data_IF_084669404496
#
_entry.id   IF_084669404496
#
_cell.length_a   1.000
_cell.length_b   1.000
_cell.length_c   1.000
_cell.angle_alpha   90.00
_cell.angle_beta   90.00
_cell.angle_gamma   90.00
#
_symmetry.space_group_name_H-M   'P 1'
#
loop_
_entity.id
_entity.type
_entity.pdbx_description
1 polymer ?
#
# COMPACT_ATOMS: atom_id res chain seq x y z
N UNK A 1 -26.84 10.30 -45.81
CA UNK A 1 -27.08 10.07 -44.37
C UNK A 1 -26.28 8.53 -44.54
N UNK A 2 -24.58 8.95 -43.84
CA UNK A 2 -24.06 7.39 -43.65
C UNK A 2 -24.05 7.17 -42.43
N UNK A 3 -24.06 5.69 -42.01
CA UNK A 3 -23.87 5.33 -40.99
C UNK A 3 -22.49 5.17 -40.66
N UNK A 4 -22.33 5.16 -39.38
CA UNK A 4 -20.68 5.23 -39.05
C UNK A 4 -19.92 4.31 -38.95
N UNK A 5 -19.16 3.99 -39.21
CA UNK A 5 -18.16 2.68 -38.85
C UNK A 5 -17.69 2.44 -37.73
N UNK A 6 -18.43 1.16 -37.21
CA UNK A 6 -17.79 0.39 -35.91
C UNK A 6 -16.46 0.16 -36.21
N UNK A 7 -15.80 1.11 -35.88
CA UNK A 7 -13.87 0.45 -35.67
C UNK A 7 -14.16 -0.58 -35.21
N UNK A 8 -13.26 -1.40 -35.42
CA UNK A 8 -13.32 -2.82 -35.23
C UNK A 8 -12.20 -2.92 -34.10
N UNK A 9 -12.44 -2.80 -32.99
CA UNK A 9 -11.56 -3.04 -31.63
C UNK A 9 -10.47 -4.49 -32.45
N UNK A 10 -9.17 -4.01 -31.90
CA UNK A 10 -8.01 -5.31 -32.14
C UNK A 10 -8.38 -6.25 -31.34
N UNK A 11 -9.37 -8.01 -31.71
CA UNK A 11 -9.05 -8.86 -31.03
C UNK A 11 -8.91 -9.09 -29.88
N UNK A 12 -7.29 -8.52 -29.52
CA UNK A 12 -6.60 -8.59 -28.13
C UNK A 12 -7.62 -7.93 -27.49
N UNK A 13 -7.69 -6.46 -27.44
CA UNK A 13 -8.55 -5.34 -26.38
C UNK A 13 -10.10 -6.08 -25.84
N UNK A 14 -10.35 -7.10 -26.88
CA UNK A 14 -12.29 -7.70 -26.24
C UNK A 14 -11.69 -8.79 -25.50
N UNK A 15 -10.41 -9.60 -25.82
CA UNK A 15 -10.12 -10.66 -24.88
C UNK A 15 -9.78 -10.30 -23.47
N UNK A 16 -8.95 -9.14 -23.60
CA UNK A 16 -8.63 -8.45 -22.25
C UNK A 16 -9.55 -7.84 -21.80
N UNK A 17 -10.65 -7.26 -22.39
CA UNK A 17 -11.94 -6.74 -21.62
C UNK A 17 -12.47 -8.06 -21.12
N UNK A 18 -12.82 -9.12 -21.98
CA UNK A 18 -13.60 -10.06 -21.80
C UNK A 18 -12.97 -10.82 -20.36
N UNK A 19 -11.68 -10.85 -19.83
CA UNK A 19 -11.11 -11.56 -18.88
C UNK A 19 -11.04 -10.45 -17.66
N UNK A 20 -10.98 -8.91 -17.72
CA UNK A 20 -11.14 -8.16 -16.90
C UNK A 20 -12.58 -8.08 -16.34
N UNK A 21 -13.49 -8.63 -17.01
CA UNK A 21 -14.98 -8.78 -16.15
C UNK A 21 -15.29 -9.97 -15.99
N UNK A 22 -14.32 -10.85 -16.07
CA UNK A 22 -14.37 -12.32 -15.43
C UNK A 22 -13.83 -12.59 -14.50
N UNK A 23 -12.37 -11.48 -14.23
CA UNK A 23 -11.22 -12.00 -13.35
C UNK A 23 -12.16 -11.66 -12.17
N UNK A 24 -11.69 -11.90 -10.81
CA UNK A 24 -11.74 -11.21 -9.59
C UNK A 24 -10.92 -10.00 -9.79
N UNK A 25 -11.56 -9.23 -8.97
CA UNK A 25 -11.26 -7.67 -9.41
C UNK A 25 -9.53 -7.21 -8.68
N UNK A 26 -8.93 -8.09 -9.10
CA UNK A 26 -7.43 -7.64 -8.23
C UNK A 26 -6.69 -6.78 -9.06
N UNK A 27 -6.64 -6.66 -10.49
CA UNK A 27 -6.08 -5.69 -11.47
C UNK A 27 -5.72 -4.59 -10.79
N UNK A 28 -4.83 -4.51 -10.69
CA UNK A 28 -3.81 -3.23 -9.80
C UNK A 28 -3.25 -3.04 -9.06
N UNK A 29 -3.35 -4.19 -8.05
CA UNK A 29 -2.40 -4.62 -6.79
C UNK A 29 -1.31 -5.24 -7.09
N UNK A 30 -0.32 -5.33 -7.71
CA UNK A 30 0.64 -6.03 -7.99
C UNK A 30 2.36 -5.19 -7.27
N UNK A 31 2.95 -5.78 -6.66
CA UNK A 31 4.24 -5.12 -5.90
C UNK A 31 4.98 -4.69 -7.00
N UNK A 32 5.72 -3.90 -6.47
CA UNK A 32 7.23 -3.79 -7.73
C UNK A 32 8.45 -5.32 -7.62
N UNK A 33 8.15 -5.69 -6.87
CA UNK A 33 8.92 -6.88 -6.85
C UNK A 33 8.85 -8.17 -6.78
N UNK A 34 8.98 -9.11 -7.77
CA UNK A 34 8.19 -10.52 -8.33
C UNK A 34 9.67 -11.90 -8.00
N UNK A 35 9.63 -12.74 -7.63
CA UNK A 35 10.40 -14.02 -7.60
C UNK A 35 10.08 -15.13 -8.25
N UNK A 36 10.61 -15.34 -8.91
CA UNK A 36 10.20 -16.70 -9.62
C UNK A 36 10.27 -18.12 -9.16
N UNK A 37 9.27 -18.83 -9.23
CA UNK A 37 9.40 -20.27 -8.97
C UNK A 37 10.14 -21.18 -9.42
N UNK A 38 11.01 -21.86 -8.19
CA UNK A 38 12.07 -22.84 -8.80
C UNK A 38 13.50 -21.71 -8.28
N UNK A 39 13.51 -20.87 -8.10
CA UNK A 39 14.53 -19.65 -7.72
C UNK A 39 15.28 -18.98 -8.81
N UNK A 40 15.81 -17.89 -8.64
CA UNK A 40 16.01 -16.88 -10.13
C UNK A 40 16.06 -15.80 -9.49
N UNK A 41 16.96 -14.60 -10.11
CA UNK A 41 16.83 -13.18 -9.19
C UNK A 41 15.53 -12.23 -9.29
N UNK A 42 15.03 -11.52 -8.33
CA UNK A 42 13.79 -10.54 -8.45
C UNK A 42 14.03 -10.14 -9.63
N UNK A 43 12.69 -9.76 -10.31
CA UNK A 43 12.08 -9.44 -11.54
C UNK A 43 11.02 -8.18 -11.17
N UNK A 44 11.01 -7.25 -11.86
CA UNK A 44 9.62 -6.47 -11.34
C UNK A 44 8.53 -6.55 -12.17
N UNK A 45 7.58 -6.82 -11.18
CA UNK A 45 6.12 -7.51 -11.66
C UNK A 45 5.40 -6.53 -12.51
N UNK A 46 5.24 -5.10 -12.04
CA UNK A 46 4.99 -4.25 -12.87
C UNK A 46 6.21 -3.33 -13.59
N UNK A 47 7.11 -3.81 -14.65
CA UNK A 47 7.92 -2.81 -15.27
C UNK A 47 7.31 -1.72 -16.19
N UNK A 48 7.62 -0.83 -16.70
CA UNK A 48 7.02 0.57 -17.29
C UNK A 48 7.13 0.28 -18.98
N UNK A 49 6.05 -0.28 -19.59
CA UNK A 49 5.81 -0.36 -20.79
C UNK A 49 6.85 0.27 -21.62
N UNK A 50 7.78 -0.03 -22.92
CA UNK A 50 8.11 0.90 -23.78
C UNK A 50 7.69 1.85 -24.43
N UNK A 51 6.26 1.58 -25.07
CA UNK A 51 5.24 2.89 -24.90
C UNK A 51 4.70 3.94 -24.09
N UNK A 52 4.95 3.90 -22.91
CA UNK A 52 4.82 4.82 -21.94
C UNK A 52 6.21 5.52 -21.72
N UNK A 53 7.22 5.40 -22.59
CA UNK A 53 8.68 6.20 -22.12
C UNK A 53 8.45 7.58 -23.13
N UNK A 54 8.99 8.73 -22.67
CA UNK A 54 9.63 9.07 -21.51
C UNK A 54 8.65 9.09 -20.51
N UNK A 55 9.17 8.68 -19.22
CA UNK A 55 8.14 8.61 -18.03
C UNK A 55 7.36 9.82 -17.75
N UNK A 56 6.29 9.53 -17.19
CA UNK A 56 5.12 10.90 -17.51
C UNK A 56 4.23 10.90 -18.70
N UNK A 57 4.63 9.86 -19.66
CA UNK A 57 3.52 9.92 -20.75
C UNK A 57 2.10 9.72 -20.36
N UNK A 58 1.44 9.81 -20.76
CA UNK A 58 -0.28 9.67 -20.63
C UNK A 58 -0.41 9.13 -21.79
N UNK A 59 -0.87 8.26 -22.59
CA UNK A 59 -1.44 8.22 -23.63
C UNK A 59 -2.43 7.16 -24.17
N UNK A 60 -3.79 7.27 -24.94
CA UNK A 60 -4.19 5.80 -25.21
C UNK A 60 -3.47 4.59 -25.45
N UNK A 61 -2.17 4.67 -26.16
CA UNK A 61 -1.79 3.25 -26.10
C UNK A 61 -1.10 3.14 -24.91
N UNK A 62 -0.40 4.11 -24.32
CA UNK A 62 0.31 3.54 -22.93
C UNK A 62 -0.78 3.27 -21.47
N UNK A 63 -1.73 3.42 -21.67
CA UNK A 63 -2.40 3.32 -20.78
C UNK A 63 -2.90 2.07 -21.11
N UNK A 64 -3.26 1.30 -22.44
CA UNK A 64 -3.16 -0.08 -22.80
C UNK A 64 -2.75 -1.00 -22.63
N UNK A 65 -1.31 -0.52 -22.58
CA UNK A 65 -0.38 -1.36 -22.36
C UNK A 65 0.30 -1.72 -20.86
N UNK A 66 -0.20 -0.35 -20.12
CA UNK A 66 -0.31 -0.54 -18.82
C UNK A 66 -0.77 -2.05 -18.35
N UNK A 67 -2.40 -1.44 -18.63
CA UNK A 67 -3.34 -2.22 -18.15
C UNK A 67 -3.26 -3.75 -19.02
N UNK A 68 -2.33 -4.10 -20.10
CA UNK A 68 -2.30 -5.58 -20.39
C UNK A 68 -1.30 -6.29 -19.69
N UNK A 69 0.10 -5.33 -19.63
CA UNK A 69 1.17 -5.94 -18.28
C UNK A 69 0.39 -6.42 -17.04
N UNK A 70 -0.25 -5.88 -16.24
CA UNK A 70 -1.14 -6.07 -15.00
C UNK A 70 -1.94 -7.57 -15.68
N UNK A 71 -2.55 -7.62 -16.29
CA UNK A 71 -3.58 -8.64 -16.92
C UNK A 71 -2.94 -9.96 -17.51
N UNK A 72 -1.43 -10.03 -17.61
CA UNK A 72 -1.27 -10.76 -18.09
C UNK A 72 0.12 -11.44 -17.07
N UNK A 73 0.28 -10.37 -16.17
CA UNK A 73 1.04 -11.05 -14.90
C UNK A 73 -0.19 -11.68 -13.78
N UNK A 74 -1.13 -11.10 -13.74
CA UNK A 74 -2.39 -11.72 -13.22
C UNK A 74 -2.37 -13.10 -13.62
N UNK A 75 -2.22 -13.29 -14.73
CA UNK A 75 -2.95 -14.41 -15.92
C UNK A 75 -1.58 -15.58 -15.37
N UNK A 76 -0.51 -15.01 -15.14
CA UNK A 76 0.50 -16.17 -15.25
C UNK A 76 0.68 -15.78 -13.50
N UNK A 77 -0.36 -15.78 -12.34
CA UNK A 77 -0.09 -16.05 -10.88
C UNK A 77 0.24 -17.29 -10.66
N UNK A 78 0.20 -18.34 -11.17
CA UNK A 78 0.58 -19.98 -11.52
C UNK A 78 2.33 -19.65 -11.51
N UNK A 79 3.22 -18.95 -11.34
CA UNK A 79 4.38 -18.61 -11.62
C UNK A 79 5.11 -17.84 -11.03
N UNK A 80 4.76 -17.78 -10.04
CA UNK A 80 5.42 -16.26 -8.52
C UNK A 80 5.64 -17.54 -7.21
N UNK A 81 6.83 -17.42 -7.27
CA UNK A 81 7.28 -17.54 -5.56
C UNK A 81 6.72 -17.01 -4.41
N UNK A 82 6.75 -15.77 -4.56
CA UNK A 82 6.75 -14.49 -3.52
C UNK A 82 6.66 -13.03 -4.42
N UNK A 83 6.36 -12.13 -3.85
CA UNK A 83 6.19 -10.54 -4.07
C UNK A 83 6.81 -10.14 -3.03
N UNK A 84 6.91 -8.99 -3.42
CA UNK A 84 7.92 -8.09 -2.33
C UNK A 84 7.59 -6.65 -2.53
N UNK A 85 7.10 -5.42 -1.92
CA UNK A 85 6.90 -4.13 -2.16
C UNK A 85 8.39 -3.57 -1.70
N UNK A 86 8.60 -2.60 -2.41
CA UNK A 86 10.19 -1.91 -1.65
C UNK A 86 10.11 -0.71 -1.02
N UNK A 87 8.48 0.07 -1.41
CA UNK A 87 7.99 1.01 -0.69
C UNK A 87 7.19 0.66 0.47
N UNK A 88 6.59 -0.34 0.89
CA UNK A 88 5.95 -0.83 2.09
C UNK A 88 6.72 -1.40 2.94
N UNK A 89 7.81 -2.53 2.46
CA UNK A 89 8.71 -3.50 3.05
C UNK A 89 10.12 -2.73 3.50
N UNK A 90 10.75 -2.72 2.15
CA UNK A 90 12.39 -2.53 2.58
C UNK A 90 12.21 -0.99 3.15
N UNK A 91 11.83 0.00 2.29
CA UNK A 91 11.39 1.59 3.31
C UNK A 91 11.13 1.60 4.63
N UNK A 92 9.74 1.44 4.38
CA UNK A 92 9.53 1.09 5.65
C UNK A 92 10.02 0.36 6.67
N UNK A 93 11.17 -0.65 6.86
CA UNK A 93 11.89 -1.27 7.52
C UNK A 93 13.36 -0.14 7.76
N UNK A 94 13.72 0.19 6.89
CA UNK A 94 14.85 1.06 6.83
C UNK A 94 14.52 2.71 7.79
N UNK A 95 13.36 3.17 7.41
CA UNK A 95 13.10 4.73 7.56
C UNK A 95 12.55 4.26 9.92
N UNK A 96 11.78 2.90 9.73
CA UNK A 96 11.68 2.59 11.44
C UNK A 96 13.22 2.56 12.00
N UNK A 97 13.82 1.97 10.89
CA UNK A 97 15.45 1.86 11.57
C UNK A 97 16.03 3.30 12.37
N UNK A 98 15.79 4.11 11.22
CA UNK A 98 16.29 5.63 10.96
C UNK A 98 16.02 6.39 12.29
N UNK A 99 14.58 6.12 12.52
CA UNK A 99 13.75 7.33 13.33
C UNK A 99 13.82 6.69 14.97
N UNK A 100 14.63 5.57 15.30
CA UNK A 100 15.01 4.82 16.32
C UNK A 100 14.33 3.90 16.80
N UNK A 101 13.41 2.81 16.26
CA UNK A 101 13.24 1.29 16.32
C UNK A 101 13.99 0.29 16.28
N UNK A 102 14.67 -0.76 17.15
CA UNK A 102 14.71 -1.63 17.14
C UNK A 102 15.09 -2.55 15.48
N UNK A 103 16.75 -3.03 14.79
CA UNK A 103 15.90 -4.03 14.11
C UNK A 103 15.06 -5.00 14.27
N UNK A 104 14.47 -5.66 15.37
CA UNK A 104 13.51 -6.38 15.21
C UNK A 104 12.07 -5.65 14.89
N UNK A 105 11.69 -4.58 16.12
CA UNK A 105 10.72 -3.84 15.98
C UNK A 105 10.39 -3.52 14.31
N UNK A 106 11.63 -2.89 13.40
CA UNK A 106 11.54 -2.43 12.14
C UNK A 106 10.91 -3.35 11.45
N UNK A 107 11.37 -4.75 11.35
CA UNK A 107 11.38 -5.56 11.06
C UNK A 107 9.42 -6.27 10.73
N UNK A 108 8.90 -6.47 12.07
CA UNK A 108 7.58 -7.12 11.97
C UNK A 108 6.87 -5.57 11.50
N UNK A 109 6.91 -4.68 11.83
CA UNK A 109 6.38 -3.09 11.43
C UNK A 109 6.12 -3.06 9.96
N UNK A 110 7.61 -3.77 8.86
CA UNK A 110 7.13 -3.89 7.70
C UNK A 110 6.51 -5.41 7.18
N UNK A 111 6.69 -5.97 8.21
CA UNK A 111 5.74 -7.49 7.94
C UNK A 111 4.51 -7.59 7.60
N UNK A 112 4.18 -6.50 8.63
CA UNK A 112 2.86 -6.22 8.85
C UNK A 112 2.23 -5.34 8.23
N UNK A 113 3.11 -4.70 7.37
CA UNK A 113 3.27 -3.60 6.49
C UNK A 113 2.33 -4.30 5.39
N UNK A 114 2.62 -5.41 4.97
CA UNK A 114 2.55 -6.83 3.71
C UNK A 114 0.77 -6.85 3.95
N UNK A 115 0.40 -7.24 5.68
CA UNK A 115 -0.97 -7.91 5.74
C UNK A 115 -1.94 -7.03 4.75
N UNK A 116 -2.46 -5.80 4.55
CA UNK A 116 -3.18 -5.58 3.76
C UNK A 116 -3.57 -6.03 2.63
N UNK A 117 -2.43 -5.86 1.60
CA UNK A 117 -1.76 -7.05 0.43
C UNK A 117 -2.26 -8.14 0.18
N UNK A 118 -2.11 -9.24 0.99
CA UNK A 118 -1.90 -10.23 0.76
C UNK A 118 -2.45 -11.39 1.98
N UNK A 119 -3.06 -10.42 2.97
CA UNK A 119 -3.88 -11.29 4.12
C UNK A 119 -2.58 -12.13 5.13
N UNK A 120 -1.44 -12.51 5.00
CA UNK A 120 -0.36 -12.87 5.19
C UNK A 120 0.86 -12.39 4.46
N UNK A 121 2.09 -12.81 5.33
CA UNK A 121 3.19 -12.19 4.63
C UNK A 121 4.75 -12.76 5.32
N UNK A 122 5.43 -13.96 4.68
CA UNK A 122 6.63 -13.83 5.25
C UNK A 122 7.96 -13.29 4.55
N UNK A 123 8.59 -12.64 4.86
CA UNK A 123 9.76 -12.44 4.11
C UNK A 123 10.86 -13.16 3.29
N UNK A 124 11.30 -13.13 2.26
CA UNK A 124 11.91 -14.01 1.10
C UNK A 124 13.19 -13.74 0.68
N UNK A 125 13.70 -14.57 0.74
CA UNK A 125 15.63 -14.04 0.29
C UNK A 125 15.80 -13.72 -1.21
N UNK A 126 16.85 -13.41 -1.44
CA UNK A 126 16.76 -12.76 -3.14
C UNK A 126 16.76 -14.25 -4.32
N UNK A 127 16.45 -15.38 -3.54
CA UNK A 127 15.66 -16.72 -4.49
C UNK A 127 14.29 -16.95 -4.30
N UNK A 128 13.79 -15.98 -3.46
CA UNK A 128 12.04 -16.33 -3.51
C UNK A 128 12.03 -17.36 -2.40
N UNK A 129 12.63 -18.19 -1.39
CA UNK A 129 12.65 -18.77 -0.53
C UNK A 129 12.43 -18.15 0.55
N UNK A 130 11.42 -18.82 1.21
CA UNK A 130 11.30 -17.90 3.01
C UNK A 130 12.34 -17.94 3.72
N UNK A 131 12.40 -16.97 4.17
CA UNK A 131 13.33 -16.04 5.03
C UNK A 131 13.55 -17.11 6.64
N UNK A 132 12.24 -17.17 6.87
CA UNK A 132 11.61 -18.34 8.15
C UNK A 132 11.60 -17.38 9.57
N UNK A 133 11.68 -16.01 9.53
CA UNK A 133 11.60 -15.28 10.44
C UNK A 133 10.53 -13.88 10.19
N UNK A 134 9.85 -13.69 11.00
CA UNK A 134 8.76 -12.66 10.94
C UNK A 134 8.05 -12.86 9.88
N UNK A 135 7.17 -14.19 9.77
CA UNK A 135 6.24 -14.40 8.87
C UNK A 135 5.03 -14.01 10.20
N UNK A 136 3.81 -13.41 9.01
CA UNK A 136 3.27 -12.83 10.19
C UNK A 136 1.94 -13.78 10.48
N UNK A 137 0.83 -13.65 11.14
CA UNK A 137 -0.54 -14.24 11.43
C UNK A 137 -1.39 -14.36 10.29
N UNK A 138 -2.58 -15.12 9.76
CA UNK A 138 -3.04 -15.11 8.64
C UNK A 138 -4.30 -14.10 9.57
N UNK A 139 -4.49 -12.83 8.42
CA UNK A 139 -5.65 -11.64 8.81
C UNK A 139 -6.09 -11.30 7.06
N UNK A 140 -7.07 -12.45 6.73
CA UNK A 140 -7.60 -12.07 5.50
C UNK A 140 -8.64 -11.45 5.48
N UNK A 141 -8.89 -10.38 6.60
CA UNK A 141 -10.25 -9.66 6.59
C UNK A 141 -9.33 -8.21 6.33
N UNK A 142 -8.11 -8.18 6.21
CA UNK A 142 -7.58 -6.68 5.56
C UNK A 142 -7.32 -6.96 3.97
N UNK A 143 -7.25 -8.28 3.55
CA UNK A 143 -6.72 -8.20 2.37
C UNK A 143 -7.54 -7.68 1.34
N UNK A 144 -6.86 -7.03 0.50
CA UNK A 144 -7.20 -6.01 -1.08
C UNK A 144 -8.29 -6.25 -1.43
N UNK A 145 -8.41 -7.94 -2.11
CA UNK A 145 -9.53 -8.25 -2.54
C UNK A 145 -10.71 -8.73 -1.16
N UNK A 146 -10.69 -8.99 -1.01
CA UNK A 146 -11.69 -9.80 0.21
C UNK A 146 -12.78 -8.09 0.67
N UNK A 147 -13.25 -7.96 -0.35
CA UNK A 147 -14.41 -6.87 -0.53
C UNK A 147 -15.83 -7.07 0.57
N UNK A 148 -15.40 -8.40 1.17
CA UNK A 148 -16.72 -8.55 2.07
C UNK A 148 -16.41 -8.37 3.70
N UNK A 149 -15.00 -8.30 3.60
CA UNK A 149 -14.44 -7.99 5.26
C UNK A 149 -14.37 -6.34 5.36
N UNK A 150 -14.27 -5.57 4.33
CA UNK A 150 -13.44 -4.51 4.21
C UNK A 150 -12.20 -4.00 4.35
N UNK A 151 -11.90 -5.29 3.38
CA UNK A 151 -9.86 -5.03 3.20
C UNK A 151 -10.28 -4.38 2.47
N UNK A 152 -10.38 -4.12 1.66
CA UNK A 152 -10.40 -3.16 0.21
C UNK A 152 -9.95 -1.37 0.88
N UNK A 153 -10.64 -1.46 1.82
CA UNK A 153 -10.56 0.06 2.46
C UNK A 153 -9.00 0.63 2.66
N UNK A 154 -8.28 -0.15 3.58
CA UNK A 154 -6.90 -0.46 3.43
C UNK A 154 -6.03 -0.21 1.98
N UNK A 155 -6.47 -0.21 1.10
CA UNK A 155 -5.90 0.51 0.03
C UNK A 155 -6.65 1.53 -1.06
N UNK A 156 -7.82 1.51 -0.79
CA UNK A 156 -8.73 2.52 -1.26
C UNK A 156 -9.24 3.44 -0.08
N UNK A 157 -8.59 4.64 0.66
CA UNK A 157 -8.78 5.59 1.47
C UNK A 157 -9.61 6.77 0.72
N UNK A 158 -10.74 7.10 1.26
CA UNK A 158 -11.40 7.83 0.39
C UNK A 158 -11.46 8.93 1.52
N UNK A 159 -11.39 10.68 1.13
CA UNK A 159 -11.42 11.31 1.93
C UNK A 159 -12.82 11.90 2.29
N UNK A 160 -13.47 12.31 3.43
CA UNK A 160 -14.84 12.58 3.51
C UNK A 160 -15.04 14.07 3.18
N UNK A 161 -16.19 14.73 2.66
CA UNK A 161 -16.11 15.98 1.91
C UNK A 161 -17.29 16.65 2.94
N UNK A 162 -17.58 15.80 3.63
CA UNK A 162 -18.91 16.59 4.34
C UNK A 162 -20.33 16.98 3.38
N UNK A 163 -20.37 16.39 2.56
CA UNK A 163 -21.07 16.76 1.04
C UNK A 163 -20.91 17.52 0.24
N UNK A 164 -19.50 18.11 0.34
CA UNK A 164 -18.80 19.02 -0.45
C UNK A 164 -18.45 18.22 -1.91
N UNK A 165 -18.19 18.71 -2.93
CA UNK A 165 -18.00 17.66 -4.26
C UNK A 165 -16.23 17.85 -4.03
N UNK A 166 -15.56 19.28 -3.42
CA UNK A 166 -13.93 19.21 -2.88
C UNK A 166 -13.57 18.96 -1.71
N UNK A 167 -12.45 18.48 -1.52
CA UNK A 167 -12.00 18.28 -0.50
C UNK A 167 -11.64 19.80 0.15
N UNK A 168 -10.75 20.07 1.47
CA UNK A 168 -10.14 20.95 1.91
C UNK A 168 -9.16 21.46 0.98
N UNK A 169 -9.00 22.94 0.53
CA UNK A 169 -8.20 23.10 -0.22
C UNK A 169 -6.56 22.99 0.34
N UNK A 170 -6.09 22.64 1.66
CA UNK A 170 -5.13 21.98 2.12
C UNK A 170 -5.35 20.83 2.59
N UNK A 171 -5.76 19.99 1.90
CA UNK A 171 -5.85 18.23 2.40
C UNK A 171 -6.15 17.32 0.35
N UNK A 172 -4.82 17.49 0.42
CA UNK A 172 -4.42 16.46 -1.26
C UNK A 172 -4.16 14.87 -0.73
N UNK A 173 -4.01 14.35 -2.01
CA UNK A 173 -3.52 12.90 -1.82
C UNK A 173 -2.15 12.76 -1.96
N UNK A 174 -1.12 13.59 -2.09
CA UNK A 174 0.02 13.35 -2.21
C UNK A 174 0.30 14.49 -0.52
N UNK A 175 -0.44 15.25 -0.04
CA UNK A 175 -0.42 15.88 1.60
C UNK A 175 -2.23 15.21 2.74
N UNK A 176 -2.03 13.50 2.40
CA UNK A 176 -3.23 13.91 3.49
C UNK A 176 -2.67 13.68 5.38
N UNK A 177 -3.72 14.38 5.88
CA UNK A 177 -4.16 15.25 7.32
C UNK A 177 -4.25 13.79 7.91
N UNK A 178 -3.03 13.17 8.57
CA UNK A 178 -3.07 12.45 9.77
C UNK A 178 -4.16 12.06 10.93
N UNK A 179 -4.01 13.74 11.44
CA UNK A 179 -4.51 14.52 12.61
C UNK A 179 -6.06 15.22 12.14
N UNK A 180 -6.54 14.79 10.69
CA UNK A 180 -7.77 15.51 10.33
C UNK A 180 -9.19 14.74 10.46
N UNK A 181 -9.29 14.28 11.81
CA UNK A 181 -10.74 13.05 12.00
C UNK A 181 -12.27 13.72 11.09
N UNK A 182 -12.22 14.82 10.81
CA UNK A 182 -12.96 16.01 9.94
C UNK A 182 -13.24 15.21 8.14
N UNK A 183 -12.18 15.22 8.05
CA UNK A 183 -11.83 14.97 6.50
C UNK A 183 -11.19 13.38 5.67
N UNK A 184 -10.24 12.53 7.05
CA UNK A 184 -9.62 11.65 6.63
C UNK A 184 -9.84 10.75 7.41
N UNK A 185 -11.75 10.28 7.65
CA UNK A 185 -11.87 9.66 8.95
C UNK A 185 -11.33 8.43 8.87
N UNK A 186 -10.88 7.65 7.53
CA UNK A 186 -10.16 5.93 7.59
C UNK A 186 -8.51 6.05 8.91
N UNK A 187 -7.81 7.35 7.89
CA UNK A 187 -6.76 7.37 8.31
C UNK A 187 -6.62 7.74 9.77
N UNK A 188 -7.24 8.97 10.32
CA UNK A 188 -6.95 9.61 11.57
C UNK A 188 -7.78 8.41 12.36
N UNK A 189 -9.19 7.26 12.67
CA UNK A 189 -9.37 6.10 12.92
C UNK A 189 -8.00 5.16 13.37
N UNK A 190 -7.84 5.10 11.69
CA UNK A 190 -6.08 4.01 12.33
C UNK A 190 -5.52 4.21 12.92
N UNK A 191 -4.43 5.69 12.70
CA UNK A 191 -3.92 6.15 13.51
C UNK A 191 -4.09 6.03 14.85
N UNK A 192 -5.38 6.57 15.64
CA UNK A 192 -5.30 6.17 16.97
C UNK A 192 -5.48 4.86 16.99
N UNK A 193 -5.65 3.80 16.56
CA UNK A 193 -6.10 2.31 16.67
C UNK A 193 -4.64 1.93 17.03
N UNK A 194 -3.33 2.58 15.88
CA UNK A 194 -2.07 1.74 16.01
C UNK A 194 -1.28 3.00 17.03
N UNK A 195 -1.75 3.85 17.53
CA UNK A 195 -0.82 4.72 18.83
C UNK A 195 -1.40 3.78 19.77
N UNK A 196 -2.26 3.55 20.33
CA UNK A 196 -2.51 3.04 21.69
C UNK A 196 -1.85 1.86 21.44
N UNK A 197 -1.48 0.96 20.52
CA UNK A 197 -0.72 -0.01 20.40
C UNK A 197 -1.04 -1.63 20.98
N UNK A 198 -1.51 -1.28 22.22
CA UNK A 198 -2.11 -2.59 22.46
C UNK A 198 -3.81 -2.56 23.51
N UNK A 199 -4.21 -3.46 23.21
CA UNK A 199 -5.61 -3.71 24.36
C UNK A 199 -6.47 -3.60 23.06
N UNK A 200 -8.25 -3.50 23.43
CA UNK A 200 -9.23 -3.06 22.85
C UNK A 200 -9.70 -1.78 22.82
N UNK A 201 -9.08 -0.75 22.99
CA UNK A 201 -9.29 0.91 22.65
C UNK A 201 -8.54 1.28 22.13
N UNK A 202 -8.37 2.06 20.81
CA UNK A 202 -9.74 2.16 20.38
C UNK A 202 -10.46 1.04 19.72
N UNK A 203 -11.62 0.77 19.45
CA UNK A 203 -11.74 -0.59 18.64
C UNK A 203 -11.89 -0.37 16.73
N UNK A 204 -10.71 -1.39 16.39
CA UNK A 204 -11.11 -1.06 15.34
C UNK A 204 -12.40 -1.18 14.39
N UNK A 205 -12.88 -0.35 13.62
CA UNK A 205 -13.74 -0.45 13.00
C UNK A 205 -13.91 -0.41 11.69
N UNK A 206 -14.82 -1.16 10.93
CA UNK A 206 -14.79 -1.17 9.56
C UNK A 206 -14.97 0.20 8.74
N UNK A 207 -13.97 0.46 7.42
CA UNK A 207 -13.98 1.71 7.32
C UNK A 207 -13.20 3.12 7.88
N UNK A 208 -13.00 2.64 9.50
CA UNK A 208 -12.74 3.55 10.05
C UNK A 208 -13.90 4.20 10.89
N UNK A 209 -15.42 3.59 10.54
CA UNK A 209 -16.50 4.48 10.83
C UNK A 209 -16.93 4.46 12.23
N UNK A 210 -16.66 5.28 13.41
CA UNK A 210 -17.52 4.98 14.72
C UNK A 210 -18.49 5.75 14.78
N UNK A 211 -19.72 5.43 15.86
CA UNK A 211 -20.23 6.52 15.95
C UNK A 211 -19.76 8.20 16.11
N UNK A 212 -20.54 9.09 16.00
CA UNK A 212 -20.48 10.77 16.13
C UNK A 212 -19.58 10.67 17.46
N UNK A 213 -18.28 11.23 17.64
CA UNK A 213 -17.87 11.94 18.39
C UNK A 213 -18.36 13.10 18.91
N UNK A 214 -17.80 13.55 20.47
CA UNK A 214 -18.23 15.09 20.60
C UNK A 214 -17.98 16.20 20.17
N UNK A 215 -16.90 15.96 19.07
CA UNK A 215 -15.99 16.90 18.18
C UNK A 215 -17.45 16.76 16.77
N UNK A 216 -18.04 15.63 16.59
CA UNK A 216 -19.00 15.87 15.37
C UNK A 216 -18.41 14.84 14.34
N UNK A 217 -17.66 14.46 14.33
CA UNK A 217 -17.01 13.35 13.38
C UNK A 217 -16.94 11.80 13.85
N UNK A 218 -17.08 11.08 12.56
CA UNK A 218 -17.07 9.56 12.23
C UNK A 218 -15.88 8.47 12.51
N UNK A 219 -14.83 9.29 13.06
CA UNK A 219 -13.22 8.43 13.28
C UNK A 219 -13.04 8.36 14.60
N UNK A 220 -13.71 9.15 15.43
CA UNK A 220 -13.09 9.09 16.90
C UNK A 220 -13.87 8.76 17.49
N UNK A 221 -15.15 8.39 17.69
CA UNK A 221 -15.95 8.05 18.64
C UNK A 221 -15.90 6.61 19.50
N UNK A 222 -16.56 6.57 20.67
CA UNK A 222 -16.05 5.07 21.18
C UNK A 222 -16.31 3.60 20.80
N UNK A 223 -16.90 4.06 19.77
CA UNK A 223 -17.57 2.44 19.59
C UNK A 223 -17.95 2.33 18.02
N UNK A 224 -17.62 1.40 17.33
CA UNK A 224 -18.15 1.44 15.73
C UNK A 224 -19.52 1.88 15.33
N UNK A 225 -19.71 2.32 14.45
CA UNK A 225 -20.93 2.61 13.50
C UNK A 225 -21.99 1.96 13.47
N UNK A 226 -23.06 2.01 14.11
CA UNK A 226 -24.16 1.61 13.76
C UNK A 226 -25.50 2.36 13.71
N UNK A 227 -26.51 1.55 12.95
CA UNK A 227 -27.20 2.69 13.05
C UNK A 227 -28.92 1.96 13.68
N UNK A 228 -29.41 2.09 14.51
CA UNK A 228 -30.41 1.88 15.17
C UNK A 228 -30.05 0.30 15.82
N UNK A 229 -29.03 0.27 16.31
CA UNK A 229 -28.08 -0.90 17.06
C UNK A 229 -27.65 -2.03 16.23
N UNK A 230 -27.68 -1.68 15.00
CA UNK A 230 -27.17 -2.41 14.09
C UNK A 230 -25.81 -2.18 12.97
N UNK A 231 -25.00 -2.81 12.54
CA UNK A 231 -24.36 -2.19 11.53
C UNK A 231 -24.84 -1.49 10.08
N UNK A 232 -24.93 -0.67 9.90
CA UNK A 232 -25.02 0.16 8.76
C UNK A 232 -24.75 -0.25 7.66
N UNK A 233 -25.11 -0.59 6.54
CA UNK A 233 -24.23 -0.91 5.07
C UNK A 233 -23.66 0.24 4.81
N UNK A 234 -22.60 -0.38 4.03
CA UNK A 234 -21.26 0.66 3.36
C UNK A 234 -21.21 0.05 1.50
N UNK A 235 -22.03 0.97 0.91
CA UNK A 235 -22.01 0.84 -0.40
C UNK A 235 -20.29 1.41 -1.05
N UNK A 236 -19.87 0.24 -2.08
CA UNK A 236 -18.21 0.73 -2.18
C UNK A 236 -18.63 0.59 -3.68
N UNK A 237 -17.71 1.44 -4.91
CA UNK A 237 -18.03 1.30 -6.24
C UNK A 237 -16.68 1.54 -6.43
N UNK A 238 -16.03 0.55 -7.20
CA UNK A 238 -14.92 0.88 -7.81
C UNK A 238 -14.95 1.42 -9.49
N UNK A 239 -14.38 2.35 -9.92
CA UNK A 239 -14.30 2.35 -11.26
C UNK A 239 -13.59 1.17 -12.12
N UNK A 240 -13.91 0.99 -13.31
CA UNK A 240 -13.12 -0.26 -14.03
C UNK A 240 -12.80 0.38 -15.61
N UNK A 241 -12.96 0.12 -16.71
CA UNK A 241 -12.51 0.27 -17.53
C UNK A 241 -13.24 0.89 -18.20
N UNK A 242 -13.09 1.81 -19.35
CA UNK A 242 -14.23 2.50 -20.08
C UNK A 242 -15.83 2.65 -19.91
N UNK A 243 -15.65 3.30 -18.50
CA UNK A 243 -16.65 4.15 -17.81
C UNK A 243 -17.76 2.97 -16.84
N UNK A 244 -16.85 1.64 -16.57
CA UNK A 244 -17.53 0.67 -16.18
C UNK A 244 -17.14 0.60 -14.32
N UNK A 245 -18.07 0.92 -13.94
CA UNK A 245 -17.93 0.21 -12.43
C UNK A 245 -18.44 -1.14 -11.92
N UNK A 246 -17.93 -1.39 -10.77
CA UNK A 246 -18.62 -2.30 -9.93
C UNK A 246 -18.82 -2.14 -8.47
N UNK A 247 -19.50 -2.31 -7.94
CA UNK A 247 -20.39 -2.12 -6.48
C UNK A 247 -20.25 -3.26 -5.58
N UNK A 248 -19.60 -3.53 -4.58
CA UNK A 248 -19.57 -4.27 -3.96
C UNK A 248 -20.83 -3.47 -2.08
N UNK A 249 -21.22 -3.82 -1.10
CA UNK A 249 -21.43 -4.10 -0.11
C UNK A 249 -21.14 -4.86 1.12
N UNK A 250 -20.87 -3.85 2.24
CA UNK A 250 -20.90 -4.92 3.45
C UNK A 250 -20.85 -3.85 4.10
N UNK A 251 -20.87 -4.39 5.66
CA UNK A 251 -21.70 -3.36 6.83
C UNK A 251 -20.55 -2.85 7.41
N UNK A 252 -20.29 -2.05 8.51
CA UNK A 252 -20.33 -1.44 9.29
C UNK A 252 -19.44 -1.79 10.88
N UNK A 253 -19.39 -1.32 11.98
CA UNK A 253 -18.93 -2.73 12.99
C UNK A 253 -17.50 -2.85 13.04
N UNK A 254 -17.19 -3.72 13.92
CA UNK A 254 -16.00 -4.22 14.47
C UNK A 254 -15.32 -4.55 12.65
N UNK A 255 -13.82 -4.71 12.58
CA UNK A 255 -13.38 -5.58 11.52
C UNK A 255 -13.51 -6.71 11.92
N UNK A 256 -13.66 -7.65 10.91
CA UNK A 256 -12.96 -8.59 11.33
C UNK A 256 -11.67 -9.08 10.72
N UNK A 257 -10.57 -9.21 11.52
CA UNK A 257 -9.47 -9.87 11.33
C UNK A 257 -8.81 -11.13 10.09
N UNK A 258 -9.59 -12.38 10.52
CA UNK A 258 -9.79 -13.42 9.64
C UNK A 258 -11.22 -13.65 9.50
N UNK A 259 -11.28 -13.87 7.90
CA UNK A 259 -12.91 -13.98 7.56
C UNK A 259 -12.17 -14.92 6.03
N UNK A 260 -12.59 -15.96 6.57
CA UNK A 260 -12.35 -17.26 5.69
C UNK A 260 -13.06 -18.74 5.88
N UNK A 261 -13.36 -19.06 5.03
CA UNK A 261 -14.66 -20.91 5.26
C UNK A 261 -15.26 -20.50 6.40
N UNK A 262 -16.04 -19.51 6.84
CA UNK A 262 -17.43 -19.55 7.67
C UNK A 262 -16.56 -19.33 8.56
N UNK A 263 -15.11 -19.23 8.76
CA UNK A 263 -14.60 -18.91 10.32
C UNK A 263 -14.35 -16.75 9.88
N UNK A 264 -14.43 -16.69 11.47
CA UNK A 264 -14.36 -15.27 11.70
C UNK A 264 -14.13 -14.61 13.13
N UNK A 265 -12.82 -14.06 12.83
CA UNK A 265 -11.73 -13.32 14.22
C UNK A 265 -12.28 -11.85 14.11
N UNK A 266 -12.53 -11.36 15.90
CA UNK A 266 -13.10 -10.32 15.74
C UNK A 266 -11.64 -9.17 15.92
N UNK A 267 -11.89 -7.94 15.49
CA UNK A 267 -11.20 -6.81 15.87
C UNK A 267 -10.41 -7.14 17.31
N UNK A 268 -11.39 -7.15 17.99
CA UNK A 268 -11.33 -7.33 19.63
C UNK A 268 -9.98 -8.04 20.15
N UNK A 269 -9.98 -9.39 19.28
CA UNK A 269 -8.74 -10.57 19.53
C UNK A 269 -7.72 -10.60 18.75
N UNK A 270 -7.17 -9.26 18.12
CA UNK A 270 -5.99 -8.99 17.44
C UNK A 270 -4.75 -8.91 17.95
N UNK A 271 -4.62 -8.71 19.24
CA UNK A 271 -3.43 -8.87 20.01
C UNK A 271 -3.42 -10.30 20.31
N UNK A 272 -4.30 -11.32 20.46
CA UNK A 272 -4.19 -12.91 20.58
C UNK A 272 -3.34 -13.58 19.37
N UNK A 273 -4.12 -12.80 18.14
CA UNK A 273 -4.28 -13.28 16.76
C UNK A 273 -2.42 -12.72 16.64
N UNK A 274 -1.83 -11.76 16.78
CA UNK A 274 -0.78 -11.50 16.59
C UNK A 274 0.52 -12.16 17.59
N UNK A 275 0.28 -12.40 18.86
CA UNK A 275 0.82 -12.72 19.54
C UNK A 275 2.56 -12.14 19.90
N UNK A 276 3.26 -13.26 20.30
CA UNK A 276 4.73 -12.36 20.43
C UNK A 276 4.98 -11.36 21.34
N UNK A 277 4.06 -11.04 22.40
CA UNK A 277 3.62 -10.00 23.23
C UNK A 277 4.00 -8.39 22.54
N UNK A 278 3.86 -7.53 23.54
CA UNK A 278 3.00 -6.03 23.60
C UNK A 278 3.53 -5.69 22.42
N UNK A 279 5.18 -5.29 22.42
CA UNK A 279 5.72 -4.05 21.37
C UNK A 279 5.14 -5.26 19.92
N UNK A 280 5.28 -6.28 19.85
CA UNK A 280 4.76 -7.00 18.14
C UNK A 280 3.50 -6.48 17.76
N UNK A 281 2.89 -6.51 19.09
CA UNK A 281 1.13 -6.18 18.88
C UNK A 281 1.17 -4.51 18.20
N UNK A 282 1.66 -4.01 19.04
CA UNK A 282 2.02 -2.44 18.67
C UNK A 282 2.76 -2.32 17.19
N UNK A 283 3.82 -3.12 17.17
CA UNK A 283 4.62 -3.01 15.34
C UNK A 283 3.53 -3.37 14.31
N UNK A 284 2.40 -4.43 14.60
CA UNK A 284 1.59 -5.36 13.53
C UNK A 284 0.79 -4.24 13.27
N UNK A 285 0.04 -3.27 14.40
CA UNK A 285 -0.72 -2.15 13.98
C UNK A 285 -0.30 -1.04 13.48
N UNK A 286 0.96 -0.83 13.67
CA UNK A 286 1.66 0.45 12.82
C UNK A 286 2.31 0.42 11.24
N UNK A 287 2.36 -0.71 11.26
CA UNK A 287 2.52 -1.67 9.81
C UNK A 287 1.21 -1.60 9.22
N UNK A 288 0.18 -2.30 9.75
CA UNK A 288 -0.93 -1.91 8.91
C UNK A 288 -1.81 -0.36 8.62
N UNK A 289 -1.05 0.51 9.54
CA UNK A 289 -1.12 1.79 9.60
C UNK A 289 -0.49 2.39 8.18
N UNK A 290 0.69 2.28 8.19
CA UNK A 290 1.72 2.99 7.29
C UNK A 290 1.37 2.78 6.14
N UNK A 291 1.16 1.05 6.11
CA UNK A 291 0.83 1.00 4.40
C UNK A 291 -0.56 1.68 3.98
N UNK A 292 -1.51 1.45 4.24
CA UNK A 292 -2.83 2.00 4.15
C UNK A 292 -2.53 3.57 4.13
N UNK A 293 -1.81 4.30 4.77
CA UNK A 293 -1.39 5.72 4.62
C UNK A 293 -0.40 5.71 3.15
N UNK A 294 0.41 5.05 2.73
CA UNK A 294 0.89 5.42 1.78
C UNK A 294 0.29 4.69 0.35
N UNK A 295 -0.93 3.65 0.66
CA UNK A 295 -2.00 3.73 -0.45
C UNK A 295 -3.22 4.65 -0.54
N UNK A 296 -3.38 5.60 0.70
CA UNK A 296 -3.86 6.98 -0.01
C UNK A 296 -3.10 8.14 -0.49
N UNK A 297 -1.68 7.88 -0.62
CA UNK A 297 -1.08 8.52 -1.51
C UNK A 297 -0.47 7.87 -3.09
N UNK A 298 -0.62 6.71 -2.62
CA UNK A 298 0.03 6.17 -4.54
C UNK A 298 -1.60 6.29 -5.18
N UNK A 299 -3.16 6.00 -5.07
CA UNK A 299 -4.61 6.45 -5.07
C UNK A 299 -4.60 7.67 -5.15
N UNK A 300 -3.88 9.09 -4.96
CA UNK A 300 -4.51 10.42 -4.79
C UNK A 300 -5.21 10.47 -6.02
N UNK A 301 -4.76 10.38 -7.53
CA UNK A 301 -5.42 10.85 -8.92
C UNK A 301 -6.69 10.72 -8.58
N UNK A 302 -7.05 9.28 -8.30
CA UNK A 302 -8.87 8.83 -8.04
C UNK A 302 -9.17 9.59 -6.55
N UNK A 303 -8.59 9.11 -5.50
CA UNK A 303 -8.97 9.50 -4.33
C UNK A 303 -9.24 10.47 -3.75
N UNK A 304 -8.63 11.58 -4.54
CA UNK A 304 -9.09 12.90 -3.96
C UNK A 304 -10.56 13.77 -4.78
N UNK A 305 -10.62 13.09 -6.14
CA UNK A 305 -11.52 12.99 -6.59
C UNK A 305 -12.99 12.21 -6.03
N UNK A 306 -12.44 10.91 -5.56
CA UNK A 306 -13.79 10.18 -4.93
C UNK A 306 -14.02 10.52 -3.64
N UNK A 307 -15.35 10.85 -3.15
CA UNK A 307 -15.51 11.08 -1.73
C UNK A 307 -16.59 10.21 -0.51
N UNK A 308 -15.79 9.76 0.37
CA UNK A 308 -16.94 8.83 1.44
C UNK A 308 -18.12 10.05 1.70
N UNK A 309 -19.16 9.04 1.78
CA UNK A 309 -20.13 10.52 2.07
C UNK A 309 -21.34 9.36 3.06
N UNK A 310 -22.48 10.00 4.36
CA UNK A 310 -23.26 9.66 5.11
C UNK A 310 -23.09 9.99 6.29
N UNK A 311 -24.09 9.90 6.88
CA UNK A 311 -25.46 9.58 6.66
C UNK A 311 -25.89 10.55 6.34
N UNK A 312 -26.77 10.39 5.85
CA UNK A 312 -27.61 11.84 5.19
C UNK A 312 -28.80 12.21 6.38
N UNK A 313 -28.75 13.87 6.51
CA UNK A 313 -30.08 14.09 7.14
C UNK A 313 -31.00 14.18 6.09
N UNK A 314 -31.36 13.60 5.35
CA UNK A 314 -32.64 13.19 4.09
C UNK A 314 -33.01 12.00 4.68
N UNK A 315 -32.34 10.97 5.12
CA UNK A 315 -33.19 9.69 5.22
C UNK A 315 -32.05 8.16 5.13
N UNK A 316 -30.93 9.09 4.80
CA UNK A 316 -29.74 7.52 3.62
C UNK A 316 -29.03 6.97 5.43
N UNK A 317 -29.55 5.73 5.58
CA UNK A 317 -28.94 4.83 6.36
C UNK A 317 -27.88 4.44 6.32
N UNK A 318 -27.44 4.86 4.94
CA UNK A 318 -26.28 3.82 4.30
C UNK A 318 -25.16 4.82 4.29
N UNK A 319 -23.92 4.66 4.20
CA UNK A 319 -22.47 5.23 3.40
C UNK A 319 -21.94 4.84 2.07
N UNK A 320 -21.61 5.94 1.62
CA UNK A 320 -20.92 5.53 0.48
C UNK A 320 -19.52 5.38 0.48
N UNK A 321 -18.97 5.12 -0.69
CA UNK A 321 -17.23 5.23 -1.44
C UNK A 321 -17.55 5.13 -2.70
N UNK A 322 -17.51 6.09 -3.04
CA UNK A 322 -18.12 5.98 -5.00
C UNK A 322 -16.67 6.27 -5.82
N UNK A 323 -15.65 5.80 -6.38
CA UNK A 323 -15.11 5.68 -7.31
C UNK A 323 -16.07 5.87 -8.43
N UNK A 324 -16.64 6.49 -9.01
CA UNK A 324 -17.63 6.71 -9.94
C UNK A 324 -16.46 6.85 -11.59
N UNK A 325 -16.85 7.04 -12.82
CA UNK A 325 -15.92 6.74 -13.60
C UNK A 325 -15.67 8.38 -13.75
N UNK A 326 -14.90 9.14 -12.87
CA UNK A 326 -13.84 10.05 -13.30
C UNK A 326 -12.73 9.88 -13.93
N UNK A 327 -12.25 11.29 -14.54
CA UNK A 327 -10.55 10.93 -15.59
C UNK A 327 -10.12 10.21 -14.10
N UNK A 328 -9.10 9.41 -14.75
CA UNK A 328 -8.39 9.19 -14.14
C UNK A 328 -8.00 8.09 -13.14
N UNK A 329 -8.98 7.57 -12.62
CA UNK A 329 -10.07 6.60 -11.80
C UNK A 329 -9.95 5.23 -12.52
N UNK A 330 -9.93 5.32 -13.39
CA UNK A 330 -10.00 3.20 -14.66
C UNK A 330 -8.86 2.86 -14.40
N UNK A 331 -8.99 1.36 -14.26
CA UNK A 331 -7.81 0.32 -13.73
C UNK A 331 -6.70 0.99 -14.36
N UNK A 332 -6.78 1.45 -15.95
CA UNK A 332 -5.82 1.57 -16.78
C UNK A 332 -4.62 2.79 -16.20
N UNK A 333 -5.14 3.97 -15.46
CA UNK A 333 -4.76 4.52 -15.22
C UNK A 333 -3.97 4.32 -13.18
N UNK A 334 -4.43 3.70 -12.88
CA UNK A 334 -4.24 2.80 -11.40
C UNK A 334 -3.23 2.00 -11.61
N UNK A 335 -2.82 1.35 -12.86
CA UNK A 335 -1.66 0.48 -13.40
C UNK A 335 -0.75 1.59 -13.83
N UNK A 336 -0.99 2.37 -14.61
CA UNK A 336 0.28 3.41 -14.82
C UNK A 336 0.81 4.29 -13.64
N UNK A 337 0.23 4.19 -12.82
CA UNK A 337 0.54 5.10 -11.78
C UNK A 337 1.05 4.66 -10.67
N UNK A 338 0.94 3.04 -10.61
CA UNK A 338 1.71 2.06 -9.54
C UNK A 338 3.36 1.85 -10.09
N UNK A 339 3.34 2.04 -11.75
CA UNK A 339 4.58 1.13 -12.69
C UNK A 339 5.71 2.33 -12.41
N UNK A 340 4.85 3.96 -11.95
CA UNK A 340 5.89 5.17 -11.50
C UNK A 340 6.36 5.21 -10.39
N UNK A 341 5.82 4.28 -9.41
CA UNK A 341 6.35 4.50 -8.06
C UNK A 341 7.95 4.12 -8.04
N UNK A 342 8.19 3.18 -8.85
CA UNK A 342 9.88 2.53 -9.09
C UNK A 342 10.56 1.94 -10.30
N UNK A 343 11.73 2.00 -10.65
CA UNK A 343 12.43 1.83 -11.44
C UNK A 343 12.13 3.38 -12.58
N UNK A 344 11.70 3.94 -12.36
CA UNK A 344 11.82 4.99 -13.07
C UNK A 344 12.44 6.17 -12.70
N UNK A 345 12.64 7.23 -13.89
CA UNK A 345 13.07 8.43 -13.56
C UNK A 345 12.18 9.85 -12.71
N UNK A 346 12.21 9.65 -11.52
CA UNK A 346 10.71 10.25 -10.60
C UNK A 346 11.29 11.67 -11.01
N UNK A 347 12.00 12.78 -11.74
CA UNK A 347 12.02 13.94 -12.04
C UNK A 347 11.15 13.96 -13.14
N UNK A 348 11.05 12.99 -13.81
CA UNK A 348 10.26 12.94 -15.06
C UNK A 348 8.93 12.88 -15.22
N UNK A 349 8.25 12.57 -13.85
CA UNK A 349 6.81 12.35 -13.28
C UNK A 349 6.38 13.89 -13.31
N UNK A 350 5.29 14.03 -13.59
CA UNK A 350 4.15 15.31 -13.41
C UNK A 350 4.25 15.23 -11.93
N UNK A 351 4.70 16.65 -11.21
CA UNK A 351 4.63 16.79 -10.16
C UNK A 351 3.44 16.36 -9.03
N UNK A 352 2.41 16.34 -9.60
CA UNK A 352 1.06 15.99 -9.40
C UNK A 352 0.87 14.42 -8.94
N UNK A 353 2.10 13.69 -9.66
CA UNK A 353 1.77 11.97 -9.42
C UNK A 353 2.65 11.49 -8.68
N UNK A 354 3.96 12.46 -8.56
CA UNK A 354 5.39 12.13 -7.65
C UNK A 354 5.29 11.17 -5.93
N UNK A 355 4.08 10.14 -6.66
CA UNK A 355 3.59 9.65 -5.06
C UNK A 355 5.12 9.58 -3.59
N UNK A 356 6.19 7.99 -4.57
CA UNK A 356 6.98 7.93 -3.78
C UNK A 356 7.81 8.59 -2.95
N UNK A 357 8.09 10.16 -3.39
CA UNK A 357 8.55 11.29 -2.51
C UNK A 357 7.77 11.33 -1.45
N UNK A 358 6.49 11.84 -1.97
CA UNK A 358 5.21 12.46 -0.51
C UNK A 358 5.38 10.56 0.33
N UNK A 359 5.09 9.88 -0.08
CA UNK A 359 4.69 8.77 0.44
C UNK A 359 6.43 8.75 1.55
N UNK A 360 7.17 8.42 1.24
CA UNK A 360 8.67 8.48 2.23
C UNK A 360 8.87 9.45 2.97
N UNK A 361 8.11 10.63 2.56
CA UNK A 361 8.23 12.04 3.63
C UNK A 361 7.49 11.73 4.21
N UNK A 362 6.31 11.56 4.60
CA UNK A 362 5.36 11.28 5.74
C UNK A 362 5.33 10.20 6.56
N UNK A 363 5.78 8.97 5.88
CA UNK A 363 5.99 7.84 6.61
C UNK A 363 7.47 7.70 7.42
N UNK A 364 8.30 8.71 6.94
CA UNK A 364 9.47 8.96 8.16
C UNK A 364 8.16 10.02 8.80
N UNK A 365 7.66 10.39 8.95
CA UNK A 365 7.11 12.05 10.10
C UNK A 365 6.20 10.76 10.92
N UNK A 366 5.58 9.94 10.29
CA UNK A 366 4.37 9.10 11.43
C UNK A 366 5.11 8.05 12.12
N UNK A 367 6.71 7.52 11.60
CA UNK A 367 7.56 7.19 12.13
C UNK A 367 7.68 7.50 13.43
N UNK A 368 8.22 9.13 13.26
CA UNK A 368 9.33 9.79 14.30
C UNK A 368 7.87 10.16 15.07
N UNK A 369 6.65 10.34 15.01
CA UNK A 369 6.01 10.57 15.73
C UNK A 369 5.40 9.13 16.75
N UNK A 370 5.31 7.80 16.37
CA UNK A 370 4.82 6.85 16.61
C UNK A 370 6.39 6.20 17.75
N UNK A 371 7.70 6.35 17.48
CA UNK A 371 9.00 6.24 17.74
C UNK A 371 8.68 7.52 19.77
N UNK A 372 8.91 8.77 19.16
CA UNK A 372 8.01 9.64 20.35
C UNK A 372 7.16 9.01 20.83
N UNK A 373 6.27 8.54 21.11
CA UNK A 373 5.04 8.31 21.47
C UNK A 373 5.91 6.73 22.49
N UNK A 374 6.39 5.97 21.75
CA UNK A 374 7.03 4.85 22.39
C UNK A 374 8.22 4.70 23.19
N UNK A 375 8.50 6.12 23.28
CA UNK A 375 10.22 6.69 23.93
C UNK A 375 11.43 5.42 22.75
N UNK A 376 11.14 5.37 21.98
CA UNK A 376 12.60 4.94 20.95
C UNK A 376 12.91 5.86 20.15
N UNK A 377 12.41 6.94 20.32
CA UNK A 377 13.24 7.95 19.19
C UNK A 377 14.55 8.16 19.48
N UNK A 378 15.22 8.24 18.59
CA UNK A 378 16.76 8.77 18.19
C UNK A 378 17.11 9.96 18.14
N UNK A 379 18.08 10.23 18.78
CA UNK A 379 18.30 11.61 18.92
C UNK A 379 18.98 12.60 17.74
N UNK A 380 18.30 13.29 17.04
CA UNK A 380 18.96 14.27 16.11
C UNK A 380 17.86 13.44 14.70
N UNK A 381 16.87 12.24 15.00
CA UNK A 381 15.94 11.89 13.98
C UNK A 381 14.80 13.03 13.67
N UNK A 382 14.71 14.11 14.11
CA UNK A 382 13.66 15.11 14.22
C UNK A 382 14.41 16.07 13.33
N UNK A 383 15.82 16.19 12.83
CA UNK A 383 16.52 16.98 11.81
C UNK A 383 16.15 16.72 10.79
N UNK A 384 15.82 17.88 10.03
CA UNK A 384 15.39 17.96 8.24
C UNK A 384 16.32 17.73 7.25
N UNK A 385 17.92 17.33 8.21
CA UNK A 385 18.86 17.46 6.71
C UNK A 385 19.04 16.14 7.30
N UNK A 386 18.42 15.18 8.37
CA UNK A 386 19.08 13.82 8.59
C UNK A 386 17.79 13.25 7.70
N UNK A 387 16.52 13.31 7.78
CA UNK A 387 15.20 12.94 6.76
C UNK A 387 15.66 13.11 5.75
N UNK A 388 15.93 14.79 5.05
CA UNK A 388 15.80 14.87 3.69
C UNK A 388 16.96 14.07 2.94
N UNK A 389 18.44 13.59 3.68
CA UNK A 389 19.49 12.60 3.21
C UNK A 389 19.31 11.08 3.31
N UNK A 390 18.50 10.68 3.97
CA UNK A 390 17.46 9.68 3.75
C UNK A 390 16.60 9.36 2.64
N UNK A 391 15.57 10.22 2.46
CA UNK A 391 14.53 9.90 1.27
C UNK A 391 15.60 9.96 -0.04
N UNK A 392 16.19 11.17 0.35
CA UNK A 392 17.10 11.26 -1.28
C UNK A 392 17.66 10.21 -1.91
N UNK A 393 18.23 9.40 -0.76
CA UNK A 393 19.05 8.55 -0.65
C UNK A 393 18.23 6.94 -1.25
N UNK A 394 17.19 6.83 -0.45
CA UNK A 394 15.97 5.73 -1.14
C UNK A 394 15.79 6.07 -2.05
N UNK A 395 14.90 7.66 -2.46
CA UNK A 395 14.67 8.08 -4.05
C UNK A 395 15.58 7.66 -5.17
N UNK A 396 16.27 8.06 -4.94
CA UNK A 396 18.06 7.05 -5.72
C UNK A 396 17.97 5.70 -5.69
N UNK A 397 18.04 5.11 -4.77
CA UNK A 397 17.81 3.70 -5.09
C UNK A 397 16.91 3.05 -5.63
N UNK A 398 15.49 3.71 -5.29
CA UNK A 398 13.87 3.25 -5.79
C UNK A 398 14.27 3.30 -7.39
N UNK A 399 14.66 4.67 -8.12
CA UNK A 399 14.79 4.80 -9.22
C UNK A 399 15.38 3.26 -10.03
N UNK A 400 16.78 2.95 -9.35
CA UNK A 400 17.22 1.77 -10.09
C UNK A 400 16.15 0.94 -11.04
N UNK A 401 16.36 0.54 -12.40
CA UNK A 401 15.34 -0.23 -13.49
C UNK A 401 14.94 -1.61 -12.51
N UNK A 402 16.81 -2.13 -12.72
CA UNK A 402 16.62 -4.03 -12.44
C UNK A 402 15.86 -3.85 -10.85
N UNK A 403 15.27 -4.64 -10.91
CA UNK A 403 14.53 -5.56 -9.45
C UNK A 403 15.44 -5.83 -8.00
N UNK A 404 16.48 -6.76 -8.60
CA UNK A 404 17.75 -7.44 -7.87
C UNK A 404 18.61 -6.06 -7.36
N UNK A 405 18.95 -5.24 -8.97
CA UNK A 405 19.50 -4.33 -8.39
C UNK A 405 18.98 -3.12 -7.37
N UNK A 406 18.01 -2.90 -7.62
CA UNK A 406 17.46 -1.88 -6.49
C UNK A 406 16.97 -2.54 -5.48
N UNK A 407 16.71 -3.83 -4.76
CA UNK A 407 17.01 -4.12 -3.70
C UNK A 407 18.53 -4.24 -2.83
N UNK A 408 19.33 -4.52 -4.08
CA UNK A 408 20.79 -4.13 -3.40
C UNK A 408 21.25 -2.82 -3.21
N UNK A 409 20.25 -1.48 -4.21
CA UNK A 409 20.51 -0.44 -3.43
C UNK A 409 19.67 0.07 -2.37
N UNK A 410 18.45 -0.30 -2.03
CA UNK A 410 17.94 0.27 -1.00
C UNK A 410 18.70 -0.71 0.49
N UNK A 411 18.92 -1.74 0.37
CA UNK A 411 20.17 -2.61 1.24
C UNK A 411 21.43 -1.52 1.20
N UNK A 412 21.97 -1.30 0.21
CA UNK A 412 23.29 -0.29 0.22
C UNK A 412 22.76 0.98 1.52
N UNK A 413 21.88 1.75 1.01
CA UNK A 413 21.05 3.01 1.89
C UNK A 413 21.11 2.50 3.30
N UNK A 414 20.81 1.48 3.46
CA UNK A 414 20.42 0.72 5.20
C UNK A 414 22.67 0.63 5.67
N UNK A 415 22.79 0.29 4.93
CA UNK A 415 23.97 0.13 4.98
C UNK A 415 25.29 1.18 5.25
N UNK A 416 25.26 1.60 4.27
CA UNK A 416 25.94 3.09 4.66
C UNK A 416 25.63 4.06 6.10
N UNK A 417 23.89 3.85 6.28
CA UNK A 417 23.80 4.38 7.51
C UNK A 417 23.89 3.61 8.76
N UNK A 418 24.65 2.49 8.43
CA UNK A 418 24.54 1.40 10.25
C UNK A 418 23.30 0.65 10.40
N UNK A 419 22.08 0.67 9.54
CA UNK A 419 21.42 -0.01 9.53
C UNK A 419 21.25 -1.21 8.88
N UNK A 420 20.79 -2.61 9.75
CA UNK A 420 20.67 -3.69 8.61
C UNK A 420 19.43 -3.59 7.65
N UNK A 421 19.53 -3.94 6.73
CA UNK A 421 18.85 -4.02 5.56
C UNK A 421 17.72 -5.38 5.88
N UNK A 422 16.83 -4.72 5.16
CA UNK A 422 15.62 -5.59 5.60
C UNK A 422 15.49 -7.30 5.03
N UNK A 423 15.43 -8.15 6.25
CA UNK A 423 14.86 -9.54 6.02
C UNK A 423 15.15 -10.29 4.71
N UNK A 424 16.04 -10.84 4.03
CA UNK A 424 16.72 -11.67 2.47
C UNK A 424 17.15 -10.67 2.00
N UNK A 425 17.39 -9.62 2.10
CA UNK A 425 18.29 -8.69 1.18
C UNK A 425 19.57 -8.21 1.67
N UNK A 426 20.69 -8.75 0.45
CA UNK A 426 21.78 -8.63 0.85
C UNK A 426 22.44 -8.09 2.24
N UNK A 427 23.44 -8.75 2.74
CA UNK A 427 24.29 -7.97 4.44
C UNK A 427 25.06 -6.88 3.42
N UNK A 428 24.77 -6.32 4.97
CA UNK A 428 26.37 -5.08 4.63
C UNK A 428 27.50 -6.15 4.53
N UNK A 429 28.44 -5.43 3.85
CA UNK A 429 29.87 -6.01 4.16
C UNK A 429 29.72 -6.97 2.99
N UNK A 430 29.21 -7.39 2.30
CA UNK A 430 28.82 -8.35 1.40
C UNK A 430 29.42 -8.01 -0.30
N UNK A 431 30.37 -6.83 -0.30
CA UNK A 431 31.30 -6.46 -1.67
C UNK A 431 30.97 -7.79 -2.65
N UNK A 432 30.73 -7.26 -3.53
CA UNK A 432 30.95 -8.60 -5.00
C UNK A 432 32.85 -7.99 -4.41
N UNK A 433 33.40 -9.26 -4.40
CA UNK A 433 34.48 -9.46 -4.64
C UNK A 433 34.65 -9.99 -6.44
N UNK A 434 34.93 -8.46 -6.71
CA UNK A 434 35.44 -8.50 -8.03
C UNK A 434 36.68 -9.36 -8.36
N UNK A 435 36.65 -10.26 -9.39
CA UNK A 435 38.06 -11.13 -9.92
C UNK A 435 39.03 -10.38 -9.57
N UNK A 436 40.13 -10.03 -8.62
CA UNK A 436 41.48 -10.47 -9.35
C UNK A 436 41.91 -11.61 -9.68
N UNK A 437 42.07 -12.28 -10.62
CA UNK A 437 43.12 -12.94 -10.93
C UNK A 437 44.62 -12.93 -10.42
N UNK A 438 44.80 -13.83 -9.13
CA UNK A 438 45.93 -13.16 -9.01
C UNK A 438 46.60 -14.68 -10.07
N UNK A 439 47.39 -14.21 -10.50
CA UNK A 439 48.44 -15.19 -11.08
C UNK A 439 49.64 -15.18 -10.15
N UNK A 440 49.54 -16.57 -9.32
CA UNK A 440 50.72 -17.39 -8.74
C UNK A 440 51.11 -18.77 -8.71
N UNK A 441 52.22 -18.82 -9.66
CA UNK A 441 52.46 -19.87 -10.09
C UNK A 441 53.22 -20.29 -11.54
N UNK A 442 54.65 -20.14 -11.14
CA UNK A 442 55.62 -21.51 -11.79
C UNK A 442 57.07 -20.98 -11.23
N UNK A 443 57.29 -21.42 -10.07
CA UNK A 443 58.92 -22.09 -9.97
C UNK A 443 59.37 -22.55 -11.05
N UNK A 444 60.79 -22.60 -11.17
CA UNK A 444 61.94 -23.28 -11.75
C UNK A 444 62.18 -22.78 -11.04
#
# INVERSE_FOLDING_TARGET
>A
MALPQVRSWPLGAAAALALLLRAPLALGFNEDVCFPPGGGPPYNCLALPPVCEPVGTISPACLAAALVSIGADEAAQKHLAAERSLLHADCVNLLAQAVGFSPDDASWISAYGEVPDYGQFEPTDMKGKPYGAYKTAEMNGFRRDNFTAGGLVFHWVPTYKGGSASAPAAVDGLHPSTSAPSTEYFIAHLRAWAIAGTGASPLLCRAGLTNKSNRGDYATGNGCFALDGKPAPITFSLALVAGKSKTNTFDSGLLPIESADGHTVPASDFDATVGGGAARVADARLGIYLHALADRISHHACLDRTAMAGPSSSGSSTWSMAATPLPDCGQDHHSLFHMWESGVDFAKIPPAHRTTEAALNLLYDELLAFARARNTARAGADQAAAKSALVSGLLSALQTKAADARIAAVAKVACDRGYRPFPGAPACGGGHRTGASGHGGSGR
#
